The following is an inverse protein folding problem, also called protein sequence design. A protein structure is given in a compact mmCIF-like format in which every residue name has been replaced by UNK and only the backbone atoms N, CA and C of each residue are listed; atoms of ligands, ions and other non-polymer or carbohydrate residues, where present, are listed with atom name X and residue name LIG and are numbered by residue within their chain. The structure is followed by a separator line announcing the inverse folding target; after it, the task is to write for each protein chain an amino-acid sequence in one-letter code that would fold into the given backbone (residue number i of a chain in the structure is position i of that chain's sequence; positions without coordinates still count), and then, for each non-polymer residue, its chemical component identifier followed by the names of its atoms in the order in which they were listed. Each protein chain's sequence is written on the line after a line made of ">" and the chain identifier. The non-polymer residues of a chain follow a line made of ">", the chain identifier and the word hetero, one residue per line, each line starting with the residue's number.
data_IF_816657418014
#
_entry.id   IF_816657418014
#
_cell.length_a   1.000
_cell.length_b   1.000
_cell.length_c   1.000
_cell.angle_alpha   90.00
_cell.angle_beta   90.00
_cell.angle_gamma   90.00
#
_symmetry.space_group_name_H-M   'P 1'
#
loop_
_entity.id
_entity.type
_entity.pdbx_description
1 polymer ?
#
# COMPACT_ATOMS: atom_id res chain seq x y z
N UNK A 1 -18.70 -3.40 -0.10
CA UNK A 1 -17.39 -3.98 0.71
C UNK A 1 -16.31 -4.40 -0.75
N UNK A 2 -15.01 -4.36 -0.31
CA UNK A 2 -14.40 -4.75 -1.56
C UNK A 2 -13.84 -5.85 -1.40
N UNK A 3 -13.68 -6.79 -2.55
CA UNK A 3 -13.22 -8.03 -2.61
C UNK A 3 -11.68 -8.51 -2.44
N UNK A 4 -10.93 -7.54 -2.66
CA UNK A 4 -9.41 -7.42 -2.91
C UNK A 4 -8.96 -5.57 -3.23
N UNK A 5 -7.94 -5.62 -2.59
CA UNK A 5 -7.23 -4.56 -3.40
C UNK A 5 -6.24 -4.64 -3.81
N UNK A 6 -5.33 -3.73 -4.40
CA UNK A 6 -4.17 -3.88 -5.39
C UNK A 6 -3.40 -2.42 -5.16
N UNK A 7 -2.35 -2.44 -5.23
CA UNK A 7 -1.35 -1.08 -5.58
C UNK A 7 -0.09 -1.31 -6.23
N UNK A 8 0.30 -0.19 -7.04
CA UNK A 8 1.87 -0.15 -7.35
C UNK A 8 2.42 1.30 -6.60
N UNK A 9 3.59 0.60 -6.66
CA UNK A 9 4.40 1.74 -5.44
C UNK A 9 3.67 2.70 -4.48
N UNK A 10 2.36 2.26 -3.92
CA UNK A 10 2.17 3.17 -2.99
C UNK A 10 2.66 3.40 -2.03
N UNK A 11 2.41 4.81 -1.68
CA UNK A 11 2.61 5.58 -0.17
C UNK A 11 2.04 4.73 0.72
N UNK A 12 2.69 4.40 1.65
CA UNK A 12 1.76 3.48 2.51
C UNK A 12 1.83 4.01 4.00
N UNK A 13 2.92 5.04 4.04
CA UNK A 13 2.90 5.67 5.47
C UNK A 13 2.97 7.02 5.13
N UNK A 14 1.80 7.86 4.49
CA UNK A 14 1.63 9.43 4.21
C UNK A 14 1.86 10.12 5.67
N UNK A 15 1.67 9.96 6.96
CA UNK A 15 2.01 10.50 8.01
C UNK A 15 3.83 10.49 8.16
N UNK A 16 4.59 9.63 7.44
CA UNK A 16 5.55 9.43 7.40
C UNK A 16 6.50 9.81 6.45
N UNK A 17 6.00 10.69 5.45
CA UNK A 17 6.94 11.06 4.52
C UNK A 17 6.42 12.79 4.36
N UNK A 18 7.83 13.48 3.33
CA UNK A 18 7.14 14.52 2.68
C UNK A 18 6.00 14.96 2.22
N UNK A 19 5.58 14.54 1.10
CA UNK A 19 4.46 14.11 0.05
C UNK A 19 3.17 13.94 0.89
N UNK A 20 3.45 13.35 1.96
CA UNK A 20 2.03 12.87 2.81
C UNK A 20 1.89 14.17 4.06
N UNK A 21 2.66 14.28 4.61
CA UNK A 21 2.69 15.45 5.11
C UNK A 21 2.48 16.64 5.22
N UNK A 22 2.81 17.08 4.02
CA UNK A 22 2.19 18.75 3.15
C UNK A 22 1.27 18.06 2.71
N UNK A 23 0.48 17.33 1.99
CA UNK A 23 -0.77 16.97 1.54
C UNK A 23 -1.94 17.08 2.65
N UNK A 24 -1.50 16.21 3.74
CA UNK A 24 -2.21 15.82 5.06
C UNK A 24 -2.54 17.18 6.08
N UNK A 25 -1.31 17.77 6.22
CA UNK A 25 -1.51 19.41 6.69
C UNK A 25 -2.28 20.38 6.07
N UNK A 26 -2.15 20.40 4.59
CA UNK A 26 -2.67 21.08 4.09
C UNK A 26 -4.47 21.13 4.16
N UNK A 27 -4.74 19.80 3.71
CA UNK A 27 -5.95 19.64 3.74
C UNK A 27 -6.48 18.97 5.43
N UNK A 28 -6.08 18.71 6.24
CA UNK A 28 -6.40 18.45 8.00
C UNK A 28 -5.99 18.97 8.68
N UNK A 29 -5.42 20.31 8.34
CA UNK A 29 -4.74 21.10 9.39
C UNK A 29 -3.35 20.00 10.37
N UNK A 30 -2.38 20.85 11.62
CA UNK A 30 -1.94 20.31 12.05
C UNK A 30 -1.68 18.97 12.75
N UNK A 31 -2.97 18.87 13.48
CA UNK A 31 -3.19 18.47 14.12
C UNK A 31 -3.49 16.77 13.39
N UNK A 32 -1.58 15.81 13.51
CA UNK A 32 -1.39 14.45 13.04
C UNK A 32 -2.16 13.33 14.16
N UNK A 33 -2.61 13.71 14.97
CA UNK A 33 -3.78 12.59 14.99
C UNK A 33 -4.99 12.51 14.38
N UNK A 34 -5.74 13.35 13.55
CA UNK A 34 -6.95 12.69 12.41
C UNK A 34 -6.15 12.21 11.23
N UNK A 35 -4.59 11.93 11.06
CA UNK A 35 -4.09 11.74 10.18
C UNK A 35 -4.35 10.29 9.72
N UNK A 36 -4.49 9.67 10.97
CA UNK A 36 -4.16 7.96 10.98
C UNK A 36 -5.12 7.69 10.29
N UNK A 37 -6.23 8.12 10.51
CA UNK A 37 -7.47 7.79 9.39
C UNK A 37 -7.25 7.73 8.06
N UNK A 38 -6.22 8.38 7.58
CA UNK A 38 -6.05 8.44 6.24
C UNK A 38 -4.59 7.79 5.88
N UNK A 39 -3.49 6.90 7.05
CA UNK A 39 -2.60 6.19 6.40
C UNK A 39 -2.84 4.76 6.81
N UNK A 40 -2.59 4.10 5.47
CA UNK A 40 -2.69 2.61 5.18
C UNK A 40 -1.94 1.77 6.23
N UNK A 41 -0.60 2.25 6.57
CA UNK A 41 0.25 1.51 7.60
C UNK A 41 -0.45 1.68 8.75
N UNK A 42 -1.10 2.61 9.66
CA UNK A 42 -1.97 2.60 10.59
C UNK A 42 -3.15 2.26 10.89
N UNK A 43 -3.50 2.30 9.63
CA UNK A 43 -4.96 1.23 9.25
C UNK A 43 -5.12 -0.41 9.43
N UNK A 44 -3.69 -0.63 8.74
CA UNK A 44 -3.79 -2.15 8.32
C UNK A 44 -3.14 -2.92 9.67
N UNK A 45 -2.04 -2.16 10.87
CA UNK A 45 -1.84 -2.08 12.07
C UNK A 45 -3.32 -2.09 12.78
N UNK A 46 -3.92 -1.53 12.80
CA UNK A 46 -5.29 -1.56 13.55
C UNK A 46 -6.22 -2.73 13.25
N UNK A 47 -6.31 -2.90 11.93
CA UNK A 47 -7.34 -3.71 11.69
C UNK A 47 -6.55 -5.45 12.26
N UNK A 48 -7.03 -5.83 13.32
CA UNK A 48 -6.54 -7.13 13.66
C UNK A 48 -7.67 -8.09 13.87
N UNK A 49 -9.07 -8.11 13.31
CA UNK A 49 -10.15 -8.75 13.57
C UNK A 49 -10.34 -9.28 11.81
N UNK A 50 -10.76 -10.29 11.20
CA UNK A 50 -10.52 -10.95 10.44
C UNK A 50 -12.13 -10.42 8.89
N UNK A 51 -12.99 -9.57 9.66
CA UNK A 51 -14.37 -9.50 9.18
C UNK A 51 -14.01 -8.11 8.50
N UNK A 52 -12.67 -7.25 8.83
CA UNK A 52 -12.02 -5.61 8.66
C UNK A 52 -10.93 -5.70 7.21
N UNK A 53 -10.39 -7.44 7.24
CA UNK A 53 -9.67 -7.66 6.41
C UNK A 53 -9.94 -7.69 5.12
N UNK A 54 -9.11 -7.12 4.06
CA UNK A 54 -9.31 -7.24 2.41
C UNK A 54 -8.02 -8.10 2.19
N UNK A 55 -7.65 -9.15 1.07
CA UNK A 55 -6.84 -9.64 0.35
C UNK A 55 -6.34 -8.73 -0.30
N UNK A 56 -4.96 -8.51 0.10
CA UNK A 56 -4.12 -7.36 -0.70
C UNK A 56 -2.71 -7.89 -1.27
N UNK A 57 -2.92 -6.88 -2.54
CA UNK A 57 -1.38 -7.30 -3.40
C UNK A 57 -1.10 -5.58 -3.44
N UNK A 58 0.69 -6.29 -3.09
CA UNK A 58 1.21 -4.84 -3.48
C UNK A 58 2.62 -5.45 -4.15
N UNK A 59 2.61 -4.37 -5.18
CA UNK A 59 4.26 -4.10 -6.32
C UNK A 59 4.91 -3.37 -5.87
N UNK A 60 6.15 -3.12 -6.05
CA UNK A 60 6.85 -2.31 -5.73
C UNK A 60 8.58 -2.46 -6.35
N UNK A 61 8.67 -1.25 -7.37
CA UNK A 61 10.11 -1.60 -7.73
C UNK A 61 11.21 -1.06 -7.14
N UNK A 62 11.97 -2.18 -6.85
CA UNK A 62 13.47 -1.43 -6.38
C UNK A 62 14.53 -1.18 -6.13
N UNK A 63 14.27 -0.24 -7.88
CA UNK A 63 15.34 0.64 -8.52
C UNK A 63 14.54 2.37 -8.27
N UNK A 64 12.83 1.94 -7.60
CA UNK A 64 12.31 3.35 -7.77
C UNK A 64 12.71 4.73 -6.51
N UNK A 65 13.03 5.77 -7.24
CA UNK A 65 13.58 6.90 -6.92
C UNK A 65 13.20 7.59 -5.68
N UNK A 66 11.51 6.71 -5.29
CA UNK A 66 10.77 7.83 -4.30
C UNK A 66 10.73 6.82 -3.25
N UNK A 67 11.00 5.24 -3.45
CA UNK A 67 10.97 4.02 -2.28
C UNK A 67 11.41 4.48 -0.84
N UNK A 68 12.42 5.06 -0.64
CA UNK A 68 12.84 5.22 0.42
C UNK A 68 12.07 6.77 1.30
N UNK A 69 12.20 7.99 0.49
CA UNK A 69 11.58 9.00 0.96
C UNK A 69 10.19 9.08 1.08
N UNK A 70 9.29 8.45 0.20
CA UNK A 70 8.43 8.42 -0.02
C UNK A 70 7.34 7.14 0.41
N UNK A 71 7.65 6.03 -0.45
CA UNK A 71 7.02 4.81 -0.41
C UNK A 71 6.50 3.95 0.85
N UNK A 72 8.28 3.76 1.28
CA UNK A 72 8.45 2.81 2.77
C UNK A 72 7.55 1.69 2.78
N UNK A 73 7.82 0.78 1.57
CA UNK A 73 6.95 -0.34 1.96
C UNK A 73 7.02 -1.39 2.95
N UNK A 74 8.74 -1.22 3.87
CA UNK A 74 8.64 -2.18 4.78
C UNK A 74 7.64 -1.87 6.32
N UNK A 75 7.11 -0.65 6.22
CA UNK A 75 6.41 0.20 7.09
C UNK A 75 5.16 -0.85 7.11
N UNK A 76 4.53 -0.69 5.34
CA UNK A 76 3.57 -2.04 5.82
C UNK A 76 3.43 -2.80 6.23
N UNK A 77 4.95 -3.87 5.52
CA UNK A 77 4.88 -4.94 5.91
C UNK A 77 4.84 -5.00 7.15
N UNK A 78 5.56 -4.62 7.78
CA UNK A 78 5.76 -4.37 9.65
C UNK A 78 4.05 -4.02 10.10
N UNK A 79 3.62 -3.56 9.38
CA UNK A 79 2.19 -3.07 9.98
C UNK A 79 1.36 -4.26 9.97
N UNK A 80 1.52 -5.19 8.65
CA UNK A 80 0.82 -6.29 8.14
C UNK A 80 1.44 -7.54 8.97
N UNK A 81 2.40 -7.57 9.52
CA UNK A 81 2.70 -8.57 10.42
C UNK A 81 2.65 -8.55 11.96
N UNK A 82 2.16 -7.22 12.52
CA UNK A 82 1.12 -6.99 13.52
C UNK A 82 0.01 -7.24 13.74
N UNK A 83 -1.09 -7.16 12.62
CA UNK A 83 -2.09 -7.56 12.60
C UNK A 83 -2.78 -8.78 11.95
N UNK A 84 -1.62 -9.51 11.32
CA UNK A 84 -1.37 -11.01 10.46
C UNK A 84 -2.41 -10.78 9.56
N UNK A 85 -2.70 -9.70 8.77
CA UNK A 85 -3.40 -8.85 7.49
C UNK A 85 -3.02 -9.73 6.35
N UNK A 86 -3.59 -10.14 5.31
CA UNK A 86 -3.89 -11.17 4.46
C UNK A 86 -2.97 -10.12 3.34
N UNK A 87 -1.99 -9.53 2.97
CA UNK A 87 -1.31 -8.82 2.27
C UNK A 87 -0.01 -9.98 1.77
N UNK A 88 -0.06 -10.13 0.06
CA UNK A 88 1.40 -9.87 -0.31
C UNK A 88 2.26 -8.66 -0.98
N UNK A 89 3.71 -8.61 -0.44
CA UNK A 89 4.41 -7.29 -1.17
C UNK A 89 5.26 -8.11 -2.04
N UNK A 90 6.00 -7.54 -2.63
CA UNK A 90 6.43 -8.14 -3.91
C UNK A 90 7.37 -6.87 -4.56
N UNK A 91 8.94 -6.92 -4.01
CA UNK A 91 9.72 -6.00 -5.11
C UNK A 91 10.29 -6.40 -5.68
N UNK A 92 10.68 -5.96 -6.81
CA UNK A 92 10.36 -6.25 -8.66
C UNK A 92 11.95 -5.60 -8.48
N UNK A 93 13.09 -6.40 -8.52
CA UNK A 93 14.31 -5.97 -8.57
C UNK A 93 14.31 -5.30 -10.41
N UNK A 94 14.99 -3.55 -10.00
CA UNK A 94 15.47 -2.90 -11.41
C UNK A 94 14.74 -2.17 -11.75
N UNK A 95 13.57 -2.68 -11.43
CA UNK A 95 12.06 -2.04 -11.76
C UNK A 95 12.35 0.05 -11.22
N UNK A 96 11.39 0.57 -12.12
CA UNK A 96 11.52 2.12 -11.38
C UNK A 96 9.96 2.36 -11.21
N UNK A 97 9.67 3.73 -11.10
CA UNK A 97 7.96 4.37 -10.40
C UNK A 97 7.01 4.22 -12.09
N UNK A 98 7.43 3.97 -13.36
CA UNK A 98 7.04 4.52 -14.37
C UNK A 98 6.13 3.15 -14.49
N UNK A 99 4.99 3.50 -15.64
CA UNK A 99 4.57 3.09 -16.45
C UNK A 99 5.07 1.57 -17.19
N UNK A 100 5.95 1.54 -17.62
CA UNK A 100 7.24 0.39 -18.11
C UNK A 100 6.91 -0.79 -16.65
N UNK A 101 6.66 -0.03 -15.58
CA UNK A 101 6.79 -1.17 -14.24
C UNK A 101 5.53 -1.46 -14.20
N UNK A 102 4.62 -1.01 -14.22
CA UNK A 102 3.13 -1.13 -13.92
C UNK A 102 2.84 -2.06 -14.96
N UNK A 103 2.52 -1.80 -16.57
CA UNK A 103 2.55 -2.42 -17.51
C UNK A 103 3.31 -4.00 -17.30
N UNK A 104 4.03 -4.09 -16.96
CA UNK A 104 4.83 -5.52 -17.27
C UNK A 104 4.34 -6.26 -15.93
N UNK A 105 3.48 -5.81 -14.48
CA UNK A 105 2.49 -6.40 -13.97
C UNK A 105 1.91 -6.07 -13.47
N UNK A 106 0.44 -5.67 -14.37
CA UNK A 106 -0.73 -5.00 -14.58
C UNK A 106 -1.55 -6.77 -14.24
N UNK A 107 -1.07 -7.59 -15.44
CA UNK A 107 -1.89 -8.55 -15.41
C UNK A 107 -1.79 -9.33 -14.50
N UNK A 108 -0.96 -9.28 -13.52
CA UNK A 108 -0.98 -10.45 -12.08
C UNK A 108 -1.82 -9.44 -11.59
N UNK A 109 -1.77 -8.23 -11.51
CA UNK A 109 -3.07 -7.43 -10.51
C UNK A 109 -4.09 -8.05 -10.90
N UNK A 110 -4.85 -7.87 -12.34
CA UNK A 110 -5.80 -8.34 -13.27
C UNK A 110 -6.26 -9.75 -12.61
N UNK A 111 -5.70 -10.25 -12.52
CA UNK A 111 -5.71 -12.37 -12.24
C UNK A 111 -5.88 -12.33 -10.94
N UNK A 112 -5.28 -11.70 -10.14
CA UNK A 112 -5.59 -11.27 -8.42
C UNK A 112 -6.48 -11.26 -7.83
N UNK A 113 -7.05 -9.84 -9.01
CA UNK A 113 -8.99 -9.54 -8.66
C UNK A 113 -9.81 -10.16 -9.32
N UNK A 114 -9.53 -11.21 -10.47
CA UNK A 114 -10.44 -11.91 -10.85
C UNK A 114 -10.64 -12.81 -10.16
N UNK A 115 -9.49 -13.83 -9.39
CA UNK A 115 -9.40 -14.84 -8.42
C UNK A 115 -10.57 -14.12 -6.98
N UNK A 116 -10.49 -13.23 -6.53
CA UNK A 116 -11.21 -12.75 -5.39
C UNK A 116 -12.66 -12.23 -5.85
N UNK A 117 -12.92 -12.28 -7.25
CA UNK A 117 -14.49 -11.70 -7.62
C UNK A 117 -15.25 -12.95 -7.96
N UNK A 118 -14.42 -14.20 -7.93
CA UNK A 118 -15.00 -16.01 -8.33
C UNK A 118 -15.01 -15.63 -9.81
N UNK A 119 -14.10 -14.96 -10.52
CA UNK A 119 -13.57 -14.77 -11.77
C UNK A 119 -11.97 -16.14 -12.48
N UNK A 120 -12.71 -16.49 -11.90
CA UNK A 120 -11.26 -18.07 -11.78
C UNK A 120 -11.84 -19.30 -11.80
#
# INVERSE_FOLDING_TARGET
>A
QYKSVSAFAPIVSPLNCPWGQKALGNYLGDDKSVWKDWDSSELMKAASAPDVQTPALVDQGGADGFLAEQLKPEVLEAAAKTSNYPVTIRIQDGYDHSYYFISTFIEDHIRFHAKHLGLS
#
